data_IF_158652489334
#
_entry.id   IF_158652489334
#
_cell.length_a   1.000
_cell.length_b   1.000
_cell.length_c   1.000
_cell.angle_alpha   90.00
_cell.angle_beta   90.00
_cell.angle_gamma   90.00
#
_symmetry.space_group_name_H-M   'P 1'
#
loop_
_entity.id
_entity.type
_entity.pdbx_description
1 polymer ?
#
# COMPACT_ATOMS: atom_id res chain seq x y z
N UNK A 1 3.05 10.31 -4.38
CA UNK A 1 2.78 9.74 -3.28
C UNK A 1 1.50 11.23 -2.33
N UNK A 2 0.13 10.70 -3.06
CA UNK A 2 -1.05 11.67 -1.95
C UNK A 2 -1.42 10.88 -1.18
N UNK A 3 -1.62 11.06 0.30
CA UNK A 3 -2.40 10.47 1.38
C UNK A 3 -3.39 11.25 1.33
N UNK A 4 -4.30 11.83 0.65
CA UNK A 4 -5.90 12.33 0.24
C UNK A 4 -6.30 11.35 -0.46
N UNK A 5 -5.44 11.08 -1.94
CA UNK A 5 -5.93 9.92 -2.69
C UNK A 5 -6.26 8.97 -2.60
N UNK A 6 -4.95 8.75 -1.82
CA UNK A 6 -4.42 6.98 -1.01
C UNK A 6 -6.33 7.07 -0.20
N UNK A 7 -6.47 7.86 0.33
CA UNK A 7 -7.73 7.87 1.64
C UNK A 7 -8.67 7.50 0.57
N UNK A 8 -8.66 8.38 -0.01
CA UNK A 8 -10.02 7.78 -1.09
C UNK A 8 -10.16 7.24 -2.08
N UNK A 9 -9.16 6.33 -2.33
CA UNK A 9 -8.99 4.69 -2.88
C UNK A 9 -9.34 4.05 -1.69
N UNK A 10 -8.74 4.27 -1.00
CA UNK A 10 -8.89 2.70 0.23
C UNK A 10 -10.69 2.68 0.62
N UNK A 11 -11.22 3.83 0.71
CA UNK A 11 -12.49 4.29 0.82
C UNK A 11 -13.23 3.14 -0.25
N UNK A 12 -13.06 4.37 -1.27
CA UNK A 12 -13.52 4.04 -2.77
C UNK A 12 -13.53 2.25 -3.05
N UNK A 13 -12.33 1.30 -2.97
CA UNK A 13 -12.58 -0.27 -2.98
C UNK A 13 -12.93 -0.74 -1.93
N UNK A 14 -12.76 -0.12 -0.58
CA UNK A 14 -13.13 -1.04 0.62
C UNK A 14 -12.03 -1.25 1.34
N UNK A 15 -10.90 -1.71 0.57
CA UNK A 15 -9.99 -2.53 1.17
C UNK A 15 -9.48 -2.31 2.32
N UNK A 16 -9.15 -3.23 3.10
CA UNK A 16 -8.75 -3.52 4.45
C UNK A 16 -7.33 -3.65 5.05
N UNK A 17 -6.85 -3.12 4.27
CA UNK A 17 -5.65 -2.78 4.91
C UNK A 17 -5.47 -2.20 5.99
N UNK A 18 -5.18 -3.43 6.86
CA UNK A 18 -4.64 -2.49 8.08
C UNK A 18 -3.67 -1.38 8.51
N UNK A 19 -2.81 -1.14 7.64
CA UNK A 19 -2.10 -0.43 7.69
C UNK A 19 -1.96 1.16 7.10
N UNK A 20 -2.71 1.46 6.53
CA UNK A 20 -3.59 2.87 6.35
C UNK A 20 -2.57 3.85 6.78
N UNK A 21 -3.09 3.90 8.29
CA UNK A 21 -2.30 5.01 8.69
C UNK A 21 -0.87 5.22 8.59
N UNK A 22 -0.04 4.63 9.12
CA UNK A 22 1.57 4.37 8.84
C UNK A 22 2.06 4.31 7.24
N UNK A 23 1.37 4.00 6.36
CA UNK A 23 1.35 4.03 4.88
C UNK A 23 1.37 5.75 4.47
N UNK A 24 0.05 6.27 4.62
CA UNK A 24 0.08 7.50 4.75
C UNK A 24 0.90 8.56 5.60
N UNK A 25 1.36 8.29 6.80
CA UNK A 25 2.41 8.68 7.39
C UNK A 25 3.88 8.82 6.74
N UNK A 26 4.33 7.44 6.37
CA UNK A 26 5.19 7.18 5.63
C UNK A 26 5.16 8.56 3.75
N UNK A 27 4.40 8.10 2.92
CA UNK A 27 4.04 9.05 2.08
C UNK A 27 4.44 10.58 2.21
N UNK A 28 3.67 11.20 3.47
CA UNK A 28 3.97 12.83 3.69
C UNK A 28 5.27 12.62 4.41
N UNK A 29 5.85 11.42 5.05
CA UNK A 29 7.00 11.96 5.17
C UNK A 29 8.21 12.06 4.33
N UNK A 30 8.15 11.29 3.38
CA UNK A 30 8.67 11.20 2.03
C UNK A 30 8.82 12.10 1.13
N UNK A 31 7.64 13.03 0.98
CA UNK A 31 7.04 14.03 0.43
C UNK A 31 7.67 15.23 0.98
N UNK A 32 7.76 15.34 2.39
CA UNK A 32 7.92 16.42 3.10
C UNK A 32 10.16 16.10 2.76
N UNK A 33 10.23 15.08 2.64
CA UNK A 33 11.86 14.78 2.60
C UNK A 33 12.16 15.46 0.91
N UNK A 34 11.49 15.63 -0.07
CA UNK A 34 12.18 16.20 -1.03
C UNK A 34 11.61 14.75 -2.09
N UNK A 35 11.82 13.28 -1.81
CA UNK A 35 10.85 12.30 -2.90
C UNK A 35 9.85 12.58 -3.59
N UNK A 36 10.53 12.41 -4.78
CA UNK A 36 9.68 12.35 -5.93
C UNK A 36 8.65 11.11 -6.63
N UNK A 37 9.27 10.40 -6.37
CA UNK A 37 8.80 8.52 -6.59
C UNK A 37 8.24 7.67 -5.92
N UNK A 38 6.95 6.93 -5.45
CA UNK A 38 6.87 5.96 -5.33
C UNK A 38 6.59 4.53 -6.17
N UNK A 39 7.75 3.82 -5.73
CA UNK A 39 7.57 2.69 -6.33
C UNK A 39 6.73 1.54 -5.78
N UNK A 40 6.19 0.40 -6.29
CA UNK A 40 5.49 -0.75 -6.22
C UNK A 40 6.89 -1.79 -6.46
N UNK A 41 7.75 -2.40 -5.35
CA UNK A 41 8.39 -3.64 -5.94
C UNK A 41 8.02 -5.06 -6.24
N UNK A 42 7.15 -5.29 -5.20
CA UNK A 42 6.35 -6.46 -5.31
C UNK A 42 5.47 -6.43 -4.82
N UNK A 43 4.59 -7.48 -5.09
CA UNK A 43 3.22 -7.58 -5.06
C UNK A 43 2.98 -9.00 -4.81
N UNK A 44 2.18 -9.89 -3.68
CA UNK A 44 1.95 -11.07 -3.80
C UNK A 44 0.74 -11.14 -2.90
N UNK A 45 0.39 -12.65 -2.47
CA UNK A 45 -0.74 -12.75 -1.44
C UNK A 45 -0.29 -13.97 -0.98
N UNK A 46 -1.58 -14.57 0.12
CA UNK A 46 -0.99 -15.79 0.98
C UNK A 46 -1.57 -16.90 0.37
N UNK A 47 -2.41 -16.93 -0.63
CA UNK A 47 -2.94 -17.56 -1.51
C UNK A 47 -1.39 -18.21 -2.42
N UNK A 48 -0.33 -17.89 -2.46
CA UNK A 48 0.70 -17.93 -3.27
C UNK A 48 1.71 -18.99 -2.59
N UNK A 49 1.57 -18.97 -1.57
CA UNK A 49 1.82 -20.38 -0.33
C UNK A 49 1.08 -20.86 -0.26
N UNK A 50 -0.66 -21.12 0.14
CA UNK A 50 -1.38 -22.01 0.91
C UNK A 50 -1.73 -22.94 -0.75
N UNK A 51 -1.93 -22.44 -2.02
CA UNK A 51 -2.27 -22.56 -2.83
C UNK A 51 -4.02 -22.30 -2.90
N UNK A 52 -4.44 -21.68 -1.78
CA UNK A 52 -5.80 -21.25 -1.71
C UNK A 52 -6.20 -19.89 -1.93
N UNK A 53 -7.17 -19.82 -3.25
CA UNK A 53 -7.15 -18.45 -3.75
C UNK A 53 -8.84 -18.20 -3.04
N UNK A 54 -9.54 -18.30 -2.30
CA UNK A 54 -10.83 -18.51 -2.19
C UNK A 54 -10.56 -17.36 -1.11
N UNK A 55 -9.39 -17.23 -0.18
CA UNK A 55 -9.68 -16.10 0.89
C UNK A 55 -7.93 -15.34 0.79
N UNK A 56 -7.85 -14.16 0.81
CA UNK A 56 -6.25 -14.07 0.72
C UNK A 56 -5.92 -12.93 1.11
N UNK A 57 -4.94 -12.97 2.06
CA UNK A 57 -4.08 -11.57 2.51
C UNK A 57 -2.82 -11.25 1.27
N UNK A 58 -3.45 -9.64 0.87
CA UNK A 58 -2.69 -9.33 -0.09
C UNK A 58 -1.16 -8.71 0.72
N UNK A 59 -0.19 -8.68 -0.33
CA UNK A 59 1.00 -8.16 0.95
C UNK A 59 1.93 -7.05 -0.40
N UNK A 60 2.17 -6.19 -0.20
CA UNK A 60 3.04 -4.92 -1.10
C UNK A 60 4.30 -4.42 -0.87
N UNK A 61 5.32 -4.45 -1.18
CA UNK A 61 6.66 -3.96 -0.64
C UNK A 61 6.76 -2.75 -1.69
N UNK A 62 7.01 -1.05 -1.01
CA UNK A 62 6.61 0.00 -1.56
C UNK A 62 7.88 1.11 -1.38
N UNK A 63 8.66 1.45 -1.89
CA UNK A 63 9.89 1.80 -1.97
C UNK A 63 9.51 4.11 -2.56
N UNK A 64 9.86 4.72 -1.71
CA UNK A 64 9.90 6.28 -1.80
C UNK A 64 11.41 6.57 -2.20
N UNK A 65 11.68 6.88 -3.58
CA UNK A 65 12.85 7.88 -3.96
C UNK A 65 12.54 9.62 -4.21
#
# INVERSE_FOLDING_TARGET
>A
MDAAAFYEKLRATRATACGFGPIAAAMLWAKKKGRKKGELLAFSNSGDVSGDYAAVVDYASIAFY
#
